data_IF_720839108952
#
_entry.id   IF_720839108952
#
_cell.length_a   1.000
_cell.length_b   1.000
_cell.length_c   1.000
_cell.angle_alpha   90.00
_cell.angle_beta   90.00
_cell.angle_gamma   90.00
#
_symmetry.space_group_name_H-M   'P 1'
#
loop_
_entity.id
_entity.type
_entity.pdbx_description
1 polymer ?
#
# COMPACT_ATOMS: atom_id res chain seq x y z
N UNK A 1 0.81 -36.41 -7.28
CA UNK A 1 0.61 -34.76 -6.33
C UNK A 1 0.69 -33.92 -7.38
N UNK A 2 -0.39 -33.39 -7.04
CA UNK A 2 -0.88 -32.03 -7.92
C UNK A 2 -0.17 -31.06 -6.68
N UNK A 3 0.56 -30.21 -7.59
CA UNK A 3 1.49 -29.40 -7.03
C UNK A 3 0.40 -28.07 -6.58
N UNK A 4 -0.08 -27.80 -5.40
CA UNK A 4 -0.69 -26.29 -5.08
C UNK A 4 -0.24 -25.78 -5.24
N UNK A 5 -0.33 -24.67 -6.70
CA UNK A 5 0.36 -23.92 -7.12
C UNK A 5 0.34 -22.48 -5.88
N UNK A 6 1.33 -22.21 -5.33
CA UNK A 6 1.60 -21.02 -4.17
C UNK A 6 1.47 -20.03 -5.27
N UNK A 7 0.49 -19.17 -4.60
CA UNK A 7 0.00 -18.08 -5.26
C UNK A 7 0.89 -16.64 -4.55
N UNK A 8 2.12 -16.97 -5.23
CA UNK A 8 2.90 -15.74 -4.65
C UNK A 8 2.19 -14.29 -5.07
N UNK A 9 2.10 -13.15 -4.47
CA UNK A 9 2.25 -12.02 -5.07
C UNK A 9 3.00 -10.78 -4.54
N UNK A 10 3.39 -9.61 -5.22
CA UNK A 10 3.50 -8.69 -4.59
C UNK A 10 3.19 -7.99 -3.77
N UNK A 11 4.04 -7.38 -2.82
CA UNK A 11 3.31 -6.39 -1.87
C UNK A 11 3.98 -5.20 -2.37
N UNK A 12 3.95 -4.52 -1.32
CA UNK A 12 4.78 -2.65 -1.49
C UNK A 12 6.15 -2.89 -1.58
N UNK A 13 6.88 -1.90 -2.06
CA UNK A 13 8.02 -1.43 -2.12
C UNK A 13 8.49 -1.02 -0.87
N UNK A 14 9.57 -2.11 0.02
CA UNK A 14 10.04 -1.81 1.02
C UNK A 14 11.45 -1.07 0.97
N UNK A 15 11.78 0.05 0.75
CA UNK A 15 13.07 1.05 0.93
C UNK A 15 14.22 0.01 1.48
N UNK A 16 13.79 -0.01 2.83
CA UNK A 16 14.76 -0.70 3.79
C UNK A 16 15.62 -1.92 2.83
N UNK A 17 14.62 -2.68 1.75
CA UNK A 17 15.24 -3.94 1.35
C UNK A 17 16.15 -3.70 0.28
N UNK A 18 16.63 -2.64 0.12
CA UNK A 18 17.43 -1.63 -1.34
C UNK A 18 17.37 -1.51 -2.87
N UNK A 19 16.49 -2.19 -2.64
CA UNK A 19 16.23 -2.67 -4.40
C UNK A 19 15.14 -1.58 -5.22
N UNK A 20 14.32 -1.08 -4.33
CA UNK A 20 13.00 0.25 -5.28
C UNK A 20 12.19 -0.88 -5.95
N UNK A 21 12.25 -2.23 -5.71
CA UNK A 21 11.42 -2.85 -6.05
C UNK A 21 10.02 -3.17 -5.57
N UNK A 22 8.77 -3.84 -5.62
CA UNK A 22 7.97 -4.30 -5.13
C UNK A 22 8.55 -5.76 -4.67
N UNK A 23 8.57 -5.99 -2.95
CA UNK A 23 8.78 -7.42 -2.60
C UNK A 23 7.72 -8.42 -3.16
N UNK A 24 8.26 -9.60 -3.10
CA UNK A 24 7.87 -10.67 -3.56
C UNK A 24 7.41 -11.53 -2.30
N UNK A 25 6.46 -12.03 -2.22
CA UNK A 25 5.98 -12.82 -1.01
C UNK A 25 5.77 -14.54 -1.76
N UNK A 26 6.30 -15.37 -1.61
CA UNK A 26 5.81 -16.54 -1.74
C UNK A 26 4.27 -17.09 -1.78
N UNK A 27 3.92 -16.81 -0.22
CA UNK A 27 2.18 -16.94 0.09
C UNK A 27 2.01 -16.06 0.99
N UNK A 28 0.80 -15.71 1.60
CA UNK A 28 0.18 -15.36 2.68
C UNK A 28 0.96 -15.35 4.05
N UNK A 29 1.47 -16.63 3.95
CA UNK A 29 2.08 -16.99 5.36
C UNK A 29 3.44 -16.38 5.43
N UNK A 30 4.82 -16.40 4.25
CA UNK A 30 5.64 -15.35 4.16
C UNK A 30 5.32 -13.81 4.71
N UNK A 31 4.11 -13.07 3.64
CA UNK A 31 3.98 -11.93 4.13
C UNK A 31 3.58 -12.17 5.81
N UNK A 32 2.92 -12.93 6.40
CA UNK A 32 2.12 -12.75 7.71
C UNK A 32 3.67 -13.21 8.76
N UNK A 33 4.42 -13.63 8.79
CA UNK A 33 5.49 -14.28 9.34
C UNK A 33 6.58 -13.02 9.10
N UNK A 34 7.15 -12.20 7.53
CA UNK A 34 8.24 -11.80 8.11
C UNK A 34 7.66 -10.19 8.67
N UNK A 35 6.74 -9.77 8.49
CA UNK A 35 5.88 -8.22 9.43
C UNK A 35 5.87 -8.66 10.96
N UNK A 36 6.24 -9.88 11.11
CA UNK A 36 6.60 -9.55 12.59
C UNK A 36 7.85 -9.15 13.20
N UNK A 37 8.46 -8.64 12.06
CA UNK A 37 10.05 -8.11 12.64
C UNK A 37 9.85 -6.93 11.75
N UNK A 38 10.53 -5.90 12.64
CA UNK A 38 10.93 -4.57 12.23
C UNK A 38 12.27 -4.53 11.18
N UNK A 39 11.78 -4.14 10.13
CA UNK A 39 12.26 -4.08 9.02
C UNK A 39 13.73 -3.19 9.11
N UNK A 40 13.31 -2.28 9.76
CA UNK A 40 14.75 -1.12 9.92
C UNK A 40 16.05 -1.76 10.67
N UNK A 41 15.42 -2.75 11.49
CA UNK A 41 16.14 -3.60 12.53
C UNK A 41 16.66 -5.18 11.77
N UNK A 42 16.06 -5.68 11.40
CA UNK A 42 16.17 -6.95 10.98
C UNK A 42 16.24 -7.30 9.38
N UNK A 43 16.39 -6.48 8.79
CA UNK A 43 16.78 -6.72 7.40
C UNK A 43 16.61 -7.82 6.69
N UNK A 44 18.03 -8.43 7.37
CA UNK A 44 18.43 -9.65 6.47
C UNK A 44 18.41 -10.75 7.00
N UNK A 45 17.67 -10.58 8.62
CA UNK A 45 16.25 -12.35 9.14
C UNK A 45 14.91 -12.03 7.78
N UNK A 46 14.42 -10.97 7.69
CA UNK A 46 13.48 -10.21 6.71
C UNK A 46 13.79 -11.39 5.40
N UNK A 47 15.22 -10.89 4.50
CA UNK A 47 15.00 -11.24 3.43
C UNK A 47 15.32 -12.85 3.54
N UNK A 48 15.73 -13.09 4.66
CA UNK A 48 16.17 -15.05 4.82
C UNK A 48 14.60 -16.00 4.83
N UNK A 49 13.48 -15.10 5.70
CA UNK A 49 12.51 -15.44 5.92
C UNK A 49 11.75 -15.18 4.03
N UNK A 50 11.47 -14.33 3.60
CA UNK A 50 11.96 -14.47 2.38
C UNK A 50 12.13 -15.39 1.02
N UNK A 51 13.38 -15.99 0.81
CA UNK A 51 13.97 -17.28 0.98
C UNK A 51 13.72 -18.22 0.87
N UNK A 52 13.04 -18.42 1.91
CA UNK A 52 12.22 -19.90 2.14
C UNK A 52 11.98 -20.62 1.40
N UNK A 53 11.99 -21.88 0.94
CA UNK A 53 11.19 -22.48 -0.14
C UNK A 53 9.61 -22.55 0.59
N UNK A 54 9.76 -22.92 1.78
CA UNK A 54 8.50 -23.11 2.12
C UNK A 54 7.98 -22.82 3.54
N UNK A 55 6.46 -22.75 3.54
CA UNK A 55 5.88 -22.29 4.47
C UNK A 55 6.17 -22.21 6.02
N UNK A 56 6.54 -23.92 6.17
CA UNK A 56 6.26 -24.52 7.15
C UNK A 56 8.28 -23.97 7.98
N UNK A 57 9.61 -23.79 6.88
CA UNK A 57 10.47 -23.13 7.22
C UNK A 57 10.16 -22.09 7.49
N UNK A 58 9.26 -20.86 6.96
CA UNK A 58 9.39 -19.82 7.50
C UNK A 58 8.92 -19.20 8.71
N UNK A 59 7.50 -20.09 9.09
CA UNK A 59 7.17 -20.34 10.42
C UNK A 59 7.95 -20.84 11.92
N UNK A 60 9.00 -21.92 10.85
CA UNK A 60 10.18 -22.16 12.31
C UNK A 60 11.12 -21.53 12.63
N UNK A 61 11.67 -20.62 11.65
CA UNK A 61 12.41 -19.80 11.90
C UNK A 61 11.73 -18.46 12.18
N UNK A 62 10.95 -18.08 11.70
CA UNK A 62 10.06 -16.48 12.73
C UNK A 62 9.70 -17.14 13.94
N UNK A 63 9.60 -18.36 14.93
CA UNK A 63 9.43 -18.43 15.89
C UNK A 63 10.53 -18.60 16.84
N UNK A 64 11.61 -19.82 15.97
CA UNK A 64 13.06 -19.34 16.80
C UNK A 64 13.53 -18.38 17.04
N UNK A 65 13.12 -17.13 16.30
CA UNK A 65 13.45 -15.63 16.37
C UNK A 65 12.26 -14.79 17.09
N UNK A 66 11.57 -15.37 17.99
CA UNK A 66 10.32 -15.01 18.56
C UNK A 66 10.89 -13.60 19.35
N UNK A 67 11.97 -13.93 19.76
CA UNK A 67 12.53 -12.45 20.93
C UNK A 67 12.36 -11.50 20.03
N UNK A 68 12.96 -11.42 18.98
CA UNK A 68 13.24 -10.27 17.44
C UNK A 68 11.52 -9.62 16.89
N UNK A 69 10.61 -10.73 17.38
CA UNK A 69 9.32 -9.75 17.09
C UNK A 69 8.92 -8.38 17.71
N UNK A 70 8.77 -7.47 17.02
CA UNK A 70 7.94 -6.18 16.93
C UNK A 70 6.67 -6.00 18.51
N UNK A 71 7.06 -5.61 18.85
CA UNK A 71 6.36 -5.54 19.92
C UNK A 71 5.30 -5.14 20.06
N UNK A 72 4.92 -4.16 19.36
CA UNK A 72 3.71 -3.95 18.70
C UNK A 72 2.76 -4.60 17.83
N UNK A 73 2.86 -6.14 17.29
CA UNK A 73 2.62 -7.22 16.75
C UNK A 73 0.73 -7.31 17.08
N UNK A 74 0.55 -7.62 18.32
CA UNK A 74 -0.63 -7.67 18.32
C UNK A 74 -1.44 -6.37 18.33
N UNK A 75 -1.09 -5.10 18.23
CA UNK A 75 -1.92 -4.35 17.56
C UNK A 75 -2.34 -4.10 15.93
N UNK A 76 -0.78 -4.40 15.19
CA UNK A 76 -0.78 -4.37 13.96
C UNK A 76 -1.47 -5.59 13.09
N UNK A 77 -1.07 -6.95 13.60
CA UNK A 77 -1.45 -8.26 13.27
C UNK A 77 -3.06 -8.03 12.50
N UNK A 78 -3.55 -7.64 12.54
CA UNK A 78 -5.12 -7.42 12.10
C UNK A 78 -4.50 -6.27 10.65
N UNK A 79 -4.22 -5.60 10.53
CA UNK A 79 -4.31 -4.59 9.71
C UNK A 79 -3.28 -5.34 8.51
N UNK A 80 -2.17 -5.87 9.00
CA UNK A 80 -1.03 -6.60 8.08
C UNK A 80 -1.74 -7.82 7.26
N UNK A 81 -2.33 -8.20 8.06
CA UNK A 81 -2.76 -9.56 7.05
C UNK A 81 -4.23 -9.19 6.25
N UNK A 82 -4.89 -7.92 7.10
CA UNK A 82 -5.78 -7.71 5.77
C UNK A 82 -5.28 -7.28 4.69
N UNK A 83 -4.10 -6.30 4.86
CA UNK A 83 -3.28 -5.84 3.75
C UNK A 83 -2.83 -7.15 2.70
N UNK A 84 -1.87 -7.87 3.51
CA UNK A 84 -1.41 -8.69 2.92
C UNK A 84 -2.45 -9.55 1.72
N UNK A 85 -3.79 -10.10 2.72
CA UNK A 85 -5.22 -10.70 1.59
C UNK A 85 -5.26 -9.69 0.28
N UNK A 86 -5.48 -8.69 0.74
CA UNK A 86 -5.81 -7.69 -0.24
C UNK A 86 -4.79 -7.55 -1.51
N UNK A 87 -3.12 -7.54 -1.29
CA UNK A 87 -2.58 -7.65 -2.34
C UNK A 87 -2.58 -8.82 -2.89
N UNK A 88 -2.62 -10.45 -2.19
CA UNK A 88 -2.79 -11.35 -2.51
C UNK A 88 -4.03 -11.27 -3.94
N UNK A 89 -5.18 -10.91 -3.47
CA UNK A 89 -6.17 -10.34 -4.30
C UNK A 89 -5.99 -9.57 -5.37
N UNK A 90 -5.30 -8.47 -5.28
CA UNK A 90 -5.21 -7.21 -6.63
C UNK A 90 -3.94 -8.19 -7.49
N UNK A 91 -2.77 -8.89 -6.99
CA UNK A 91 -1.88 -9.45 -8.37
C UNK A 91 -2.34 -10.58 -8.91
N UNK A 92 -3.50 -11.03 -8.70
CA UNK A 92 -3.96 -12.30 -9.11
C UNK A 92 -5.01 -12.45 -10.92
N UNK A 93 -5.20 -10.94 -10.11
CA UNK A 93 -6.53 -10.78 -10.90
C UNK A 93 -6.28 -10.42 -13.03
N UNK A 94 -7.25 -11.57 -13.63
CA UNK A 94 -8.48 -11.66 -12.91
C UNK A 94 -8.82 -13.34 -12.16
N UNK A 95 -7.96 -13.88 -11.79
CA UNK A 95 -7.57 -15.48 -11.31
C UNK A 95 -8.20 -15.28 -9.50
N UNK A 96 -9.29 -15.01 -8.74
CA UNK A 96 -9.34 -14.66 -7.97
C UNK A 96 -9.37 -15.96 -7.03
N UNK A 97 -8.41 -15.57 -6.08
CA UNK A 97 -7.78 -16.83 -5.03
C UNK A 97 -8.94 -17.29 -4.43
N UNK A 98 -8.92 -18.82 -3.78
CA UNK A 98 -9.75 -19.55 -3.30
C UNK A 98 -9.62 -19.30 -1.92
N UNK A 99 -10.84 -18.42 -1.49
CA UNK A 99 -11.25 -18.20 0.20
C UNK A 99 -10.69 -18.64 0.82
N UNK A 100 -11.15 -20.15 0.80
CA UNK A 100 -10.93 -21.11 1.73
C UNK A 100 -9.00 -21.92 2.05
N UNK A 101 -8.45 -21.55 0.50
CA UNK A 101 -7.26 -21.64 0.90
C UNK A 101 -6.58 -20.55 1.81
N UNK A 102 -6.61 -19.23 1.41
CA UNK A 102 -6.25 -18.08 2.34
C UNK A 102 -6.68 -18.60 3.98
N UNK A 103 -7.89 -18.44 4.15
CA UNK A 103 -7.76 -19.01 5.42
C UNK A 103 -7.24 -19.87 6.13
N UNK A 104 -6.76 -21.06 5.26
CA UNK A 104 -6.21 -22.34 5.67
C UNK A 104 -4.66 -21.39 5.98
N UNK A 105 -4.04 -20.38 4.82
CA UNK A 105 -2.58 -19.68 5.65
C UNK A 105 -3.06 -18.81 6.83
N UNK A 106 -3.89 -18.40 6.75
CA UNK A 106 -3.97 -17.60 7.99
C UNK A 106 -4.31 -18.36 9.68
N UNK A 107 -4.53 -19.14 9.32
CA UNK A 107 -4.80 -20.60 10.73
C UNK A 107 -3.75 -20.76 10.87
N UNK A 108 -2.70 -21.48 10.13
CA UNK A 108 -1.21 -21.72 9.95
C UNK A 108 0.05 -20.79 10.89
N UNK A 109 -0.49 -19.38 10.93
CA UNK A 109 0.01 -18.47 11.47
C UNK A 109 -0.55 -18.09 13.03
N UNK A 110 -1.39 -19.43 13.54
CA UNK A 110 -1.87 -19.42 14.62
C UNK A 110 -3.02 -18.09 15.11
N UNK A 111 -3.81 -17.45 14.18
CA UNK A 111 -5.27 -17.44 14.01
C UNK A 111 -6.26 -18.69 13.73
N UNK A 112 -7.14 -18.00 14.96
CA UNK A 112 -8.59 -19.24 15.01
C UNK A 112 -9.50 -18.86 13.58
N UNK A 113 -9.94 -19.91 13.24
CA UNK A 113 -10.78 -20.16 12.40
C UNK A 113 -11.66 -18.87 11.60
N UNK A 114 -12.87 -18.66 12.63
CA UNK A 114 -13.65 -17.63 12.98
C UNK A 114 -12.70 -16.11 12.96
N UNK A 115 -11.95 -16.14 13.25
CA UNK A 115 -10.85 -14.40 13.44
C UNK A 115 -10.49 -14.28 11.90
N UNK A 116 -9.83 -15.98 10.66
CA UNK A 116 -8.81 -15.69 9.81
C UNK A 116 -10.42 -16.25 8.60
N UNK A 117 -11.24 -16.19 9.17
CA UNK A 117 -12.27 -15.72 7.85
C UNK A 117 -12.67 -14.69 8.02
N UNK A 118 -13.06 -13.74 9.07
CA UNK A 118 -13.29 -12.30 8.80
C UNK A 118 -11.82 -11.42 8.31
N UNK A 119 -11.01 -11.95 8.57
CA UNK A 119 -9.64 -10.99 8.23
C UNK A 119 -9.62 -11.28 6.60
N UNK A 120 -9.78 -12.59 6.09
CA UNK A 120 -10.02 -12.89 4.32
C UNK A 120 -11.22 -11.75 3.72
N UNK A 121 -12.26 -12.03 4.49
CA UNK A 121 -13.75 -11.40 3.62
C UNK A 121 -12.92 -9.72 3.83
N UNK A 122 -12.91 -9.24 4.89
CA UNK A 122 -12.33 -7.90 5.05
C UNK A 122 -11.05 -7.43 3.94
N UNK A 123 -9.69 -8.23 3.95
CA UNK A 123 -8.57 -8.05 3.25
C UNK A 123 -9.23 -8.31 1.68
N UNK A 124 -10.19 -9.21 1.33
CA UNK A 124 -10.97 -9.27 -0.23
C UNK A 124 -12.02 -7.89 -0.43
N UNK A 125 -13.02 -7.46 0.81
CA UNK A 125 -13.25 -6.08 0.43
C UNK A 125 -12.44 -5.20 0.41
N UNK A 126 -10.97 -4.94 0.88
CA UNK A 126 -9.93 -4.00 0.48
C UNK A 126 -9.41 -3.97 -0.83
N UNK A 127 -9.42 -5.13 -1.37
CA UNK A 127 -8.79 -5.28 -3.09
C UNK A 127 -9.91 -5.06 -3.59
N UNK A 128 -11.10 -4.96 -3.21
CA UNK A 128 -12.51 -4.58 -4.60
C UNK A 128 -12.73 -3.12 -4.09
N UNK A 129 -12.09 -2.63 -2.98
CA UNK A 129 -12.83 -1.24 -2.50
C UNK A 129 -11.59 -0.06 -3.90
N UNK A 130 -12.74 1.19 -3.47
CA UNK A 130 -11.78 2.27 -4.56
C UNK A 130 -10.44 2.46 -4.49
N UNK A 131 -9.87 2.65 -5.77
CA UNK A 131 -8.41 3.23 -6.23
C UNK A 131 -8.35 4.62 -5.86
N UNK A 132 -7.93 5.03 -5.40
CA UNK A 132 -7.38 6.55 -4.60
C UNK A 132 -6.03 7.05 -5.24
N UNK A 133 -5.76 7.78 -6.39
CA UNK A 133 -5.03 8.52 -6.60
C UNK A 133 -4.62 9.93 -5.58
N UNK A 134 -3.70 9.96 -5.15
CA UNK A 134 -3.02 11.48 -4.56
C UNK A 134 -2.09 11.93 -5.16
N UNK A 135 -2.19 13.01 -5.97
CA UNK A 135 -0.82 14.18 -6.54
C UNK A 135 -0.48 14.82 -5.95
N UNK A 136 0.50 15.27 -5.22
CA UNK A 136 1.09 16.26 -4.67
C UNK A 136 2.38 16.57 -4.47
N UNK A 137 2.97 18.14 -4.92
CA UNK A 137 4.44 17.96 -5.17
C UNK A 137 4.79 17.66 -3.71
N UNK A 138 6.52 17.35 -3.28
CA UNK A 138 6.93 17.26 -1.74
C UNK A 138 7.19 18.61 -1.08
N UNK A 139 6.94 20.08 -1.60
CA UNK A 139 6.47 21.14 -0.71
C UNK A 139 5.76 20.84 0.02
N UNK A 140 4.24 19.99 -0.54
CA UNK A 140 2.76 20.54 0.40
C UNK A 140 3.19 20.03 2.01
N UNK A 141 2.92 20.86 2.90
CA UNK A 141 2.87 20.62 4.60
C UNK A 141 2.13 19.43 4.97
N UNK A 142 2.84 18.77 5.28
CA UNK A 142 2.67 17.26 6.43
C UNK A 142 1.40 16.94 6.68
N UNK A 143 0.92 18.53 7.34
CA UNK A 143 -0.59 18.35 8.23
C UNK A 143 -1.82 18.66 7.29
N UNK A 144 -1.64 19.33 6.59
CA UNK A 144 -2.31 19.83 4.79
C UNK A 144 -2.68 18.51 4.65
N UNK A 145 -1.33 17.23 4.58
CA UNK A 145 -1.49 16.04 3.62
C UNK A 145 -2.39 15.18 4.58
N UNK A 146 -1.58 15.48 5.67
CA UNK A 146 -2.28 14.23 6.95
C UNK A 146 -3.68 14.27 7.02
N UNK A 147 -4.26 15.86 6.91
CA UNK A 147 -5.51 16.08 7.79
C UNK A 147 -6.52 15.50 5.98
N UNK A 148 -5.81 15.86 5.16
CA UNK A 148 -6.52 15.09 3.94
C UNK A 148 -6.69 13.97 3.51
N UNK A 149 -6.02 13.42 3.90
CA UNK A 149 -5.30 11.25 3.89
C UNK A 149 -6.57 10.70 4.73
N UNK A 150 -6.70 11.51 5.86
CA UNK A 150 -7.18 11.13 7.04
C UNK A 150 -9.13 11.52 6.80
N UNK A 151 -9.47 12.17 5.96
CA UNK A 151 -11.08 12.57 5.15
C UNK A 151 -11.39 11.63 4.50
N UNK A 152 -10.05 11.24 3.41
CA UNK A 152 -9.99 10.35 2.56
C UNK A 152 -10.49 8.97 3.15
N UNK A 153 -9.57 8.19 4.17
CA UNK A 153 -9.76 7.22 5.29
C UNK A 153 -11.51 6.98 5.58
N UNK A 154 -11.27 8.27 6.39
CA UNK A 154 -13.34 8.46 6.71
C UNK A 154 -14.16 8.47 5.57
N UNK A 155 -14.04 8.78 4.35
CA UNK A 155 -15.13 8.73 3.45
C UNK A 155 -15.16 7.45 2.77
N UNK A 156 -13.95 6.87 3.04
CA UNK A 156 -14.11 5.14 2.43
C UNK A 156 -13.93 4.29 3.24
N UNK A 157 -14.50 4.47 5.09
CA UNK A 157 -14.34 3.58 6.04
C UNK A 157 -12.95 2.89 6.60
N UNK A 158 -12.29 3.09 5.92
CA UNK A 158 -10.67 2.60 6.20
C UNK A 158 -10.23 1.28 4.35
N UNK A 159 -11.04 1.33 3.87
CA UNK A 159 -11.63 0.33 2.80
C UNK A 159 -11.26 1.20 1.04
N UNK A 160 -9.86 1.35 0.95
CA UNK A 160 -9.45 1.87 -0.43
C UNK A 160 -7.87 1.75 -0.41
N UNK A 161 -7.71 1.35 -2.13
CA UNK A 161 -6.35 1.52 -2.31
C UNK A 161 -5.57 2.66 -3.01
N UNK A 162 -4.49 2.52 -2.00
CA UNK A 162 -3.92 3.82 -2.88
C UNK A 162 -2.82 3.94 -4.48
N UNK A 163 -3.35 4.52 -5.41
CA UNK A 163 -2.48 4.61 -6.61
C UNK A 163 -1.53 5.04 -6.54
N UNK A 164 -0.61 4.91 -6.51
CA UNK A 164 0.78 5.39 -6.04
C UNK A 164 1.75 5.48 -7.66
N UNK A 165 1.58 7.18 -7.76
CA UNK A 165 2.48 6.91 -8.77
C UNK A 165 3.54 7.14 -9.08
N UNK A 166 4.80 6.38 -9.74
CA UNK A 166 6.09 6.37 -9.75
C UNK A 166 6.66 7.38 -10.66
N UNK A 167 6.09 8.25 -11.51
CA UNK A 167 6.61 8.85 -12.05
C UNK A 167 7.21 10.52 -11.34
N UNK A 168 7.05 11.35 -12.17
CA UNK A 168 7.91 12.63 -11.72
C UNK A 168 6.66 13.23 -10.67
N UNK A 169 6.82 13.86 -9.64
CA UNK A 169 5.85 14.73 -8.80
C UNK A 169 5.40 13.63 -7.66
N UNK A 170 5.90 12.20 -7.87
CA UNK A 170 6.00 11.57 -6.88
C UNK A 170 6.16 11.92 -5.13
N UNK A 171 4.98 11.81 -4.71
CA UNK A 171 5.18 11.86 -2.86
C UNK A 171 5.61 11.05 -2.11
N UNK A 172 6.54 10.12 -1.63
CA UNK A 172 6.56 9.38 -0.73
C UNK A 172 6.40 9.35 0.84
N UNK A 173 5.77 10.66 0.87
CA UNK A 173 5.13 10.62 2.48
C UNK A 173 3.75 10.10 2.32
N UNK A 174 3.20 9.98 0.76
CA UNK A 174 1.72 9.49 0.78
C UNK A 174 1.70 7.87 0.89
N UNK A 175 2.87 7.71 0.26
CA UNK A 175 3.19 5.77 0.47
C UNK A 175 3.75 5.75 1.87
N UNK A 176 4.39 6.35 2.72
CA UNK A 176 5.08 5.48 3.46
C UNK A 176 3.44 5.84 4.78
N UNK A 177 2.16 7.19 4.36
CA UNK A 177 1.59 7.38 5.46
C UNK A 177 0.11 5.96 4.91
N UNK A 178 0.05 5.84 3.77
CA UNK A 178 -0.63 4.51 3.33
C UNK A 178 -0.09 3.54 3.60
N UNK A 179 0.89 2.90 3.91
CA UNK A 179 2.18 1.30 4.73
C UNK A 179 1.41 1.80 6.15
N UNK A 180 1.83 2.96 7.06
CA UNK A 180 1.32 3.21 7.84
C UNK A 180 -0.27 2.64 8.59
N UNK A 181 -0.86 3.24 7.50
CA UNK A 181 -2.43 3.12 7.65
C UNK A 181 -2.83 1.62 7.75
N UNK A 182 -2.15 0.50 6.95
CA UNK A 182 -2.42 -0.64 6.21
C UNK A 182 -3.05 -0.64 5.49
N UNK A 183 -2.94 0.46 4.51
CA UNK A 183 -3.44 0.57 3.14
C UNK A 183 -2.66 -0.02 2.23
N UNK A 184 -3.44 -1.04 1.01
CA UNK A 184 -2.76 -1.65 0.27
C UNK A 184 -2.38 -0.37 -0.88
N UNK A 185 -1.07 -0.80 -1.97
CA UNK A 185 -0.36 0.47 -2.67
C UNK A 185 -0.58 -0.19 -3.99
N UNK A 186 -0.68 0.43 -4.74
CA UNK A 186 -0.76 -0.01 -6.38
C UNK A 186 0.53 1.13 -6.90
N UNK A 187 1.22 0.41 -7.66
CA UNK A 187 2.49 1.08 -8.45
C UNK A 187 1.83 1.69 -9.30
N UNK A 188 1.93 2.49 -10.40
CA UNK A 188 1.14 3.11 -11.60
C UNK A 188 2.33 4.09 -12.15
N UNK A 189 2.67 4.02 -13.37
CA UNK A 189 3.62 4.55 -14.45
C UNK A 189 5.14 4.22 -14.32
N UNK A 190 6.46 4.94 -14.84
CA UNK A 190 7.37 4.23 -14.67
C UNK A 190 8.30 5.13 -14.24
N UNK A 191 9.61 4.91 -13.46
CA UNK A 191 10.38 6.52 -12.96
C UNK A 191 10.29 7.47 -14.14
N UNK A 192 10.48 8.69 -13.92
CA UNK A 192 10.97 9.98 -14.63
C UNK A 192 9.18 10.55 -15.46
N UNK A 193 8.38 9.37 -16.02
CA UNK A 193 7.04 9.72 -16.33
C UNK A 193 6.48 10.88 -16.17
N UNK A 194 6.03 11.55 -16.66
CA UNK A 194 5.50 12.98 -16.61
C UNK A 194 3.82 12.53 -16.63
N UNK A 195 3.23 13.26 -15.40
CA UNK A 195 1.46 12.95 -15.96
C UNK A 195 0.99 13.78 -17.20
N UNK A 196 1.27 13.91 -17.81
CA UNK A 196 1.61 14.74 -18.99
C UNK A 196 1.59 14.29 -20.34
N UNK A 197 1.63 13.90 -21.46
CA UNK A 197 2.28 13.87 -22.92
C UNK A 197 1.50 12.03 -23.39
N UNK A 198 2.21 11.28 -24.07
CA UNK A 198 2.70 10.36 -23.97
C UNK A 198 2.69 9.33 -22.70
N UNK A 199 1.78 8.71 -22.99
CA UNK A 199 2.03 7.17 -21.79
C UNK A 199 0.66 8.00 -20.36
N UNK A 200 0.00 9.54 -20.74
CA UNK A 200 -0.15 10.26 -19.98
C UNK A 200 -2.07 9.21 -19.25
N UNK A 201 -2.11 8.64 -20.55
CA UNK A 201 -3.24 7.68 -20.16
C UNK A 201 -3.21 6.51 -19.21
N UNK A 202 -2.08 6.19 -18.91
CA UNK A 202 -1.66 5.53 -17.62
C UNK A 202 -2.37 6.12 -16.40
N UNK A 203 -1.86 7.34 -16.18
CA UNK A 203 -2.58 7.77 -14.42
C UNK A 203 -3.83 8.26 -14.92
N UNK A 204 -4.40 8.83 -16.37
CA UNK A 204 -6.07 9.13 -16.40
C UNK A 204 -6.92 7.30 -16.03
N UNK A 205 -6.51 6.08 -16.10
CA UNK A 205 -6.99 5.12 -16.05
C UNK A 205 -6.79 4.39 -14.84
N UNK A 206 -5.78 4.64 -14.10
CA UNK A 206 -5.14 4.27 -13.05
C UNK A 206 -6.24 3.77 -11.69
N UNK A 207 -6.58 5.03 -11.56
CA UNK A 207 -7.93 5.48 -10.25
C UNK A 207 -9.28 6.10 -10.14
N UNK A 208 -10.18 5.48 -9.44
CA UNK A 208 -11.68 5.54 -9.55
C UNK A 208 -11.37 7.04 -9.21
N UNK A 209 -10.76 7.83 -8.09
CA UNK A 209 -10.56 8.96 -7.34
C UNK A 209 -9.69 9.65 -7.18
N UNK A 210 -9.43 10.85 -7.99
CA UNK A 210 -8.09 11.73 -7.68
C UNK A 210 -8.33 12.85 -6.77
N UNK A 211 -7.25 12.92 -6.28
CA UNK A 211 -6.56 14.02 -5.68
C UNK A 211 -5.45 14.87 -5.66
N UNK A 212 -5.30 16.36 -5.83
CA UNK A 212 -4.79 16.80 -6.57
C UNK A 212 -4.46 18.17 -5.76
N UNK A 213 -3.16 18.02 -5.17
CA UNK A 213 -2.22 19.63 -4.46
C UNK A 213 -1.87 20.05 -4.95
N UNK A 214 -3.03 21.67 -5.06
CA UNK A 214 -2.37 22.93 -5.19
C UNK A 214 -1.63 23.61 -4.54
N UNK A 215 -0.54 24.78 -5.05
CA UNK A 215 -0.52 25.87 -4.21
C UNK A 215 -1.52 26.73 -4.36
N UNK A 216 -2.25 27.61 -3.65
CA UNK A 216 -2.58 28.82 -4.05
C UNK A 216 -2.20 29.50 -4.51
N UNK A 217 -3.76 30.11 -5.74
CA UNK A 217 -2.53 30.99 -6.89
C UNK A 217 -1.54 30.29 -8.07
N UNK A 218 -1.38 29.39 -7.79
CA UNK A 218 -0.18 28.54 -8.83
C UNK A 218 -1.55 27.98 -9.78
N UNK A 219 -1.62 27.53 -10.63
CA UNK A 219 -1.99 26.96 -11.43
C UNK A 219 -1.04 25.44 -12.27
N UNK A 220 0.22 25.12 -11.41
CA UNK A 220 0.65 24.20 -12.27
C UNK A 220 -0.05 22.55 -12.37
N UNK A 221 -0.69 22.61 -11.46
CA UNK A 221 -1.46 21.23 -11.69
C UNK A 221 -2.68 21.36 -12.79
N UNK A 222 -3.16 22.24 -13.26
CA UNK A 222 -4.56 22.91 -13.63
C UNK A 222 -4.54 21.93 -15.55
N UNK A 223 -3.21 21.84 -16.10
CA UNK A 223 -3.44 20.77 -17.14
C UNK A 223 -3.55 19.36 -16.81
N UNK A 224 -2.95 19.09 -15.65
CA UNK A 224 -2.80 17.49 -15.42
C UNK A 224 -4.82 17.31 -14.58
N UNK A 225 -4.91 18.14 -14.11
CA UNK A 225 -6.58 18.31 -13.29
C UNK A 225 -7.92 18.20 -14.78
N UNK A 226 -7.20 18.85 -15.55
CA UNK A 226 -7.98 18.76 -16.92
C UNK A 226 -7.75 17.39 -18.07
N UNK A 227 -6.53 17.00 -17.82
CA UNK A 227 -6.36 15.71 -18.67
C UNK A 227 -6.79 14.47 -17.90
N UNK A 228 -6.92 14.82 -16.47
CA UNK A 228 -7.61 13.40 -15.81
C UNK A 228 -9.50 13.75 -16.05
N UNK A 229 -9.36 14.61 -15.89
CA UNK A 229 -11.23 15.45 -16.10
C UNK A 229 -11.56 14.79 -17.39
N UNK A 230 -10.64 15.09 -18.68
CA UNK A 230 -11.13 14.41 -20.04
C UNK A 230 -11.71 13.01 -19.91
N UNK A 231 -11.35 12.07 -19.42
CA UNK A 231 -11.38 10.61 -19.43
C UNK A 231 -12.62 10.64 -18.51
N UNK A 232 -13.42 11.54 -18.06
CA UNK A 232 -14.91 11.49 -17.13
C UNK A 232 -14.49 11.01 -15.56
N UNK A 233 -13.44 11.26 -15.15
CA UNK A 233 -13.41 10.94 -13.82
C UNK A 233 -13.34 12.12 -12.73
N UNK A 234 -13.43 12.06 -11.84
CA UNK A 234 -14.00 12.68 -10.80
C UNK A 234 -12.38 13.04 -9.90
N UNK A 235 -12.59 14.38 -10.02
CA UNK A 235 -10.87 15.26 -9.93
C UNK A 235 -10.76 16.41 -8.47
N UNK A 236 -10.63 16.09 -7.34
CA UNK A 236 -10.73 16.83 -6.03
C UNK A 236 -9.97 17.99 -6.21
N UNK A 237 -9.42 19.18 -5.83
CA UNK A 237 -8.20 20.09 -6.06
C UNK A 237 -8.21 20.57 -4.79
N UNK A 238 -6.96 20.10 -3.99
CA UNK A 238 -6.77 20.51 -2.77
C UNK A 238 -6.09 21.50 -2.92
N UNK A 239 -6.66 22.84 -2.29
CA UNK A 239 -5.31 23.98 -2.27
C UNK A 239 -4.62 24.11 -1.17
N UNK A 240 -3.59 24.25 -0.84
CA UNK A 240 -2.50 24.83 0.21
C UNK A 240 -1.67 25.93 0.34
N UNK A 241 -1.59 26.70 1.15
CA UNK A 241 -0.52 27.91 0.92
C UNK A 241 0.46 27.34 2.12
N UNK A 242 1.51 27.95 1.74
CA UNK A 242 2.84 27.81 3.14
C UNK A 242 1.87 28.44 4.36
N UNK A 243 2.67 27.97 4.88
CA UNK A 243 2.80 28.98 6.72
C UNK A 243 3.00 30.46 6.26
N UNK A 244 2.76 31.34 6.30
CA UNK A 244 3.40 32.78 6.77
C UNK A 244 4.09 32.25 7.71
N UNK A 245 5.45 32.07 7.87
CA UNK A 245 6.07 32.49 9.19
C UNK A 245 5.83 34.01 9.26
N UNK A 246 4.90 34.34 10.19
CA UNK A 246 4.32 35.62 10.89
C UNK A 246 5.95 35.88 11.59
N UNK A 247 6.45 36.66 11.89
CA UNK A 247 7.45 37.54 12.51
C UNK A 247 7.85 36.67 13.69
N UNK A 248 8.03 36.09 13.27
CA UNK A 248 8.50 35.65 15.52
C UNK A 248 10.25 35.79 15.72
N UNK A 249 10.23 37.25 15.01
CA UNK A 249 11.36 37.99 15.66
C UNK A 249 10.94 39.41 15.59
N UNK A 250 10.35 40.18 16.21
CA UNK A 250 10.23 41.58 16.61
C UNK A 250 10.17 41.12 18.11
#
# INVERSE_FOLDING_TARGET
MLLQRFSSFYGPELTEIGTGEATHFLSLTHWIEARKFDLSKHASLVQELLLMPTEYEVRRLSRKESANWRSDWQLIKTAVIMQGVAYHCIDLYPSRPIKSQLVREIERCGISKAVADILCERGMKMAAAPKVCVLAENKVPIVHLNRRLRLINKRFEGFWSLVHWRGRFSNKTIHDWALSSGLPIIYVGDIDQRTLGPGSEVLRDCADHYYVFDRRGDKRAERTVANVRSAGKEVEVVLWQPEQMDDMFI
#
